data_IF_850494135078
#
_entry.id   IF_850494135078
#
_cell.length_a   1.000
_cell.length_b   1.000
_cell.length_c   1.000
_cell.angle_alpha   90.00
_cell.angle_beta   90.00
_cell.angle_gamma   90.00
#
_symmetry.space_group_name_H-M   'P 1'
#
loop_
_entity.id
_entity.type
_entity.pdbx_description
1 polymer ?
#
# COMPACT_ATOMS: atom_id res chain seq x y z
N UNK A 1 -41.52 -2.42 37.11
CA UNK A 1 -41.07 -3.01 35.60
C UNK A 1 -40.48 -2.26 34.91
N UNK A 2 -41.11 -0.66 34.76
CA UNK A 2 -40.50 0.34 33.97
C UNK A 2 -39.28 0.60 34.00
N UNK A 3 -38.37 0.42 35.44
CA UNK A 3 -37.33 1.16 35.68
C UNK A 3 -36.42 -0.31 35.04
N UNK A 4 -36.80 -1.23 35.32
CA UNK A 4 -36.12 -2.54 34.73
C UNK A 4 -35.51 -2.44 32.98
N UNK A 5 -36.54 -2.34 32.83
CA UNK A 5 -36.55 -2.12 30.99
C UNK A 5 -35.46 -0.88 30.84
N UNK A 6 -35.28 0.07 31.02
CA UNK A 6 -34.90 1.67 30.80
C UNK A 6 -33.24 0.97 30.98
N UNK A 7 -32.97 0.58 32.22
CA UNK A 7 -31.80 0.02 32.82
C UNK A 7 -31.28 -1.35 31.65
N UNK A 8 -31.64 -2.09 31.33
CA UNK A 8 -31.40 -3.50 30.23
C UNK A 8 -31.49 -2.76 28.75
N UNK A 9 -32.20 -1.64 27.96
CA UNK A 9 -31.83 -0.98 27.03
C UNK A 9 -30.75 0.04 27.24
N UNK A 10 -30.03 0.42 27.84
CA UNK A 10 -29.20 1.27 28.23
C UNK A 10 -27.61 0.26 28.33
N UNK A 11 -27.56 -0.74 29.01
CA UNK A 11 -26.58 -1.68 28.84
C UNK A 11 -26.63 -2.27 27.64
N UNK A 12 -27.61 -2.73 26.81
CA UNK A 12 -27.45 -2.82 25.51
C UNK A 12 -27.16 -1.83 24.23
N UNK A 13 -27.33 -0.31 24.95
CA UNK A 13 -26.60 0.42 23.88
C UNK A 13 -24.75 0.55 24.03
N UNK A 14 -24.52 0.22 25.36
CA UNK A 14 -22.74 0.12 25.54
C UNK A 14 -22.63 -0.93 24.95
N UNK A 15 -22.90 -1.65 24.85
CA UNK A 15 -22.42 -3.06 24.02
C UNK A 15 -22.24 -2.98 22.45
N UNK A 16 -23.28 -1.57 21.79
CA UNK A 16 -23.20 -1.65 20.55
C UNK A 16 -21.81 -1.06 19.83
N UNK A 17 -21.04 -0.06 21.10
CA UNK A 17 -19.59 0.53 20.66
C UNK A 17 -18.49 -0.72 20.85
N UNK A 18 -18.67 -0.96 19.40
CA UNK A 18 -17.13 -2.21 19.10
C UNK A 18 -15.84 -1.40 19.33
N UNK A 19 -14.96 -2.05 19.04
CA UNK A 19 -13.79 -1.36 19.10
C UNK A 19 -13.33 -1.07 18.13
N UNK A 20 -12.66 0.11 18.36
CA UNK A 20 -11.73 0.69 16.65
C UNK A 20 -11.22 -0.59 16.02
N UNK A 21 -11.65 -0.80 14.97
CA UNK A 21 -10.80 -1.78 13.84
C UNK A 21 -9.20 -0.85 13.86
N UNK A 22 -8.12 -2.05 14.37
CA UNK A 22 -6.79 -1.30 14.20
C UNK A 22 -6.49 -1.00 13.17
N UNK A 23 -6.15 0.73 12.98
CA UNK A 23 -5.80 0.93 11.65
C UNK A 23 -4.81 -0.05 11.10
N UNK A 24 -4.53 -0.58 10.15
CA UNK A 24 -3.63 -1.50 9.61
C UNK A 24 -2.77 -0.14 9.11
N UNK A 25 -1.37 0.16 9.32
CA UNK A 25 -0.32 1.21 9.46
C UNK A 25 -0.21 1.16 8.16
N UNK A 26 -1.05 1.11 6.87
CA UNK A 26 -0.71 1.14 5.27
C UNK A 26 0.10 2.26 4.68
N UNK A 27 1.12 3.12 5.29
CA UNK A 27 1.45 4.40 5.10
C UNK A 27 3.02 3.87 4.44
N UNK A 28 3.21 4.17 3.50
CA UNK A 28 4.64 4.08 2.52
C UNK A 28 5.93 4.47 3.61
N UNK A 29 5.56 4.72 4.15
CA UNK A 29 7.15 5.06 5.32
C UNK A 29 7.26 3.96 6.37
N UNK A 30 6.45 3.29 6.56
CA UNK A 30 6.03 1.83 7.55
C UNK A 30 6.28 0.85 6.84
N UNK A 31 6.14 0.39 5.49
CA UNK A 31 5.78 -0.23 4.80
C UNK A 31 6.88 -0.63 3.42
N UNK A 32 7.43 -1.73 3.68
CA UNK A 32 8.22 -2.41 2.51
C UNK A 32 7.22 -2.28 1.11
N UNK A 33 8.45 -1.80 0.07
CA UNK A 33 7.25 -1.77 -1.33
C UNK A 33 7.36 -3.00 -1.70
N UNK A 34 6.29 -3.50 -2.04
CA UNK A 34 6.23 -4.90 -2.35
C UNK A 34 5.89 -4.53 -4.28
N UNK A 35 7.01 -5.57 -5.06
CA UNK A 35 6.97 -5.40 -6.71
C UNK A 35 6.57 -6.92 -6.73
N UNK A 36 6.20 -6.83 -8.09
CA UNK A 36 6.07 -7.97 -8.77
C UNK A 36 6.25 -7.49 -10.61
N UNK A 37 6.35 -8.75 -10.96
CA UNK A 37 6.75 -8.75 -12.51
C UNK A 37 5.87 -10.59 -13.04
N UNK A 38 5.59 -10.19 -13.73
CA UNK A 38 4.08 -10.93 -14.86
C UNK A 38 4.78 -11.63 -16.18
N UNK A 39 5.62 -12.72 -16.21
CA UNK A 39 6.56 -12.98 -16.94
C UNK A 39 5.64 -13.92 -18.21
N UNK A 40 4.52 -14.04 -18.33
CA UNK A 40 3.44 -14.50 -18.70
C UNK A 40 3.05 -14.07 -19.83
N UNK A 41 2.79 -12.66 -19.83
CA UNK A 41 2.19 -11.76 -20.62
C UNK A 41 3.44 -10.82 -21.59
N UNK A 42 4.07 -11.32 -22.17
CA UNK A 42 5.39 -11.09 -22.56
C UNK A 42 5.15 -10.11 -23.90
N UNK A 43 5.13 -8.68 -24.40
CA UNK A 43 4.01 -8.35 -25.51
C UNK A 43 5.88 -7.61 -26.42
N UNK A 44 6.19 -7.56 -26.83
CA UNK A 44 6.79 -6.94 -27.73
C UNK A 44 8.13 -6.48 -26.95
N UNK A 45 8.77 -7.47 -26.28
CA UNK A 45 10.10 -7.74 -25.87
C UNK A 45 9.80 -6.53 -24.47
N UNK A 46 8.45 -6.56 -23.92
CA UNK A 46 8.33 -5.36 -22.66
C UNK A 46 7.33 -6.45 -21.69
N UNK A 47 7.25 -6.32 -20.49
CA UNK A 47 7.30 -7.22 -19.45
C UNK A 47 6.41 -6.20 -18.54
N UNK A 48 5.30 -6.56 -17.75
CA UNK A 48 3.97 -5.71 -17.14
C UNK A 48 5.18 -5.67 -15.78
N UNK A 49 5.10 -4.97 -15.07
CA UNK A 49 5.76 -4.45 -13.41
C UNK A 49 4.48 -3.97 -13.04
N UNK A 50 4.81 -4.33 -11.55
CA UNK A 50 3.55 -3.54 -10.69
C UNK A 50 4.28 -3.47 -9.29
N UNK A 51 4.18 -2.00 -8.86
CA UNK A 51 4.73 -1.64 -8.06
C UNK A 51 3.70 -0.96 -6.80
N UNK A 52 3.82 -1.90 -5.25
CA UNK A 52 2.89 -1.03 -4.49
C UNK A 52 4.03 -0.64 -3.19
N UNK A 53 4.42 0.71 -3.41
CA UNK A 53 4.85 1.38 -2.21
C UNK A 53 3.91 1.78 -0.84
N UNK A 54 2.69 1.52 -0.99
CA UNK A 54 1.76 1.64 -0.18
C UNK A 54 1.28 3.05 0.33
N UNK A 55 0.41 3.52 0.60
CA UNK A 55 0.12 4.85 0.83
C UNK A 55 0.96 6.31 1.10
N UNK A 56 0.33 7.07 0.06
CA UNK A 56 1.03 7.73 0.11
C UNK A 56 0.25 9.12 1.01
N UNK A 57 0.50 10.33 1.68
CA UNK A 57 0.88 11.27 2.30
C UNK A 57 0.96 12.78 1.25
N UNK A 58 1.49 12.43 0.24
CA UNK A 58 2.34 13.34 -0.64
C UNK A 58 1.16 13.72 -1.71
N UNK A 59 1.03 14.87 -2.51
CA UNK A 59 0.07 14.99 -3.54
C UNK A 59 1.19 14.57 -5.04
N UNK A 60 2.45 14.51 -4.98
CA UNK A 60 2.95 13.88 -5.98
C UNK A 60 4.27 13.16 -5.16
N UNK A 61 4.28 12.14 -6.30
CA UNK A 61 5.58 10.80 -5.76
C UNK A 61 6.37 11.07 -7.13
N UNK A 62 7.60 11.05 -7.09
CA UNK A 62 8.97 11.07 -8.07
C UNK A 62 9.45 9.56 -7.60
N UNK A 63 9.55 9.03 -8.85
CA UNK A 63 10.22 7.11 -9.20
C UNK A 63 11.36 7.77 -10.16
N UNK A 64 12.23 7.11 -9.58
CA UNK A 64 13.94 7.32 -10.28
C UNK A 64 14.39 5.78 -11.03
N UNK A 65 15.01 6.10 -12.08
CA UNK A 65 15.40 4.82 -12.58
C UNK A 65 17.28 4.79 -12.78
N UNK A 66 17.67 3.82 -12.24
CA UNK A 66 19.13 3.92 -12.02
C UNK A 66 19.80 4.26 -13.91
N UNK A 67 20.76 5.18 -13.54
CA UNK A 67 21.27 5.19 -14.97
C UNK A 67 22.73 4.46 -14.76
N UNK A 68 22.70 3.56 -14.20
CA UNK A 68 24.13 2.93 -14.13
C UNK A 68 23.72 1.72 -12.67
N UNK A 69 24.31 0.67 -13.14
CA UNK A 69 25.02 -0.60 -11.91
C UNK A 69 25.58 -0.66 -11.79
N UNK A 70 25.95 -1.20 -10.65
CA UNK A 70 27.04 -1.32 -9.19
C UNK A 70 27.83 -2.68 -10.29
N UNK A 71 29.23 -2.19 -10.61
CA UNK A 71 29.71 -2.66 -10.86
C UNK A 71 30.68 -2.29 -12.59
N UNK A 72 29.68 -1.66 -12.95
CA UNK A 72 30.15 -1.26 -14.20
C UNK A 72 30.61 0.20 -14.22
N UNK A 73 31.03 0.85 -15.43
CA UNK A 73 31.09 2.00 -15.59
C UNK A 73 30.68 2.74 -16.50
N UNK A 74 30.27 1.80 -17.60
CA UNK A 74 29.13 1.86 -18.61
C UNK A 74 27.96 2.46 -18.19
N UNK A 75 27.42 3.81 -18.87
CA UNK A 75 26.05 4.11 -18.83
C UNK A 75 25.52 3.61 -19.89
N UNK A 76 24.11 2.96 -19.24
CA UNK A 76 23.35 2.18 -19.69
C UNK A 76 21.55 3.00 -19.94
N UNK A 77 21.66 3.92 -19.23
CA UNK A 77 20.68 4.54 -19.00
C UNK A 77 19.10 3.76 -19.13
N UNK A 78 18.45 3.62 -18.01
CA UNK A 78 17.75 2.48 -17.92
C UNK A 78 16.11 2.82 -18.25
N UNK A 79 16.39 4.28 -18.19
CA UNK A 79 15.38 5.29 -18.18
C UNK A 79 14.27 5.19 -19.73
N UNK A 80 15.44 4.69 -20.94
CA UNK A 80 14.79 4.50 -22.00
C UNK A 80 13.80 3.25 -22.39
N UNK A 81 13.74 2.45 -21.13
CA UNK A 81 12.36 1.29 -21.61
C UNK A 81 11.45 1.16 -20.71
N UNK A 82 10.77 2.17 -20.17
CA UNK A 82 9.89 2.67 -19.35
C UNK A 82 8.79 3.71 -20.76
#
# INVERSE_FOLDING_TARGET
MKHRIVILLITALFMACGSSKPVANDLAVNNPIASSLNLSEVVNDKVPVTIDPGRFTQETVTYRLPRVVQGTYSVSDFGKYI
#
